data_IF_112923248778
#
_entry.id   IF_112923248778
#
_cell.length_a   1.000
_cell.length_b   1.000
_cell.length_c   1.000
_cell.angle_alpha   90.00
_cell.angle_beta   90.00
_cell.angle_gamma   90.00
#
_symmetry.space_group_name_H-M   'P 1'
#
loop_
_entity.id
_entity.type
_entity.pdbx_description
1 polymer ?
#
# COMPACT_ATOMS: atom_id res chain seq x y z
N UNK A 1 3.09 -20.94 27.66
CA UNK A 1 2.11 -20.95 29.15
C UNK A 1 2.38 -20.13 30.09
N UNK A 2 1.09 -19.70 30.28
CA UNK A 2 0.95 -18.72 31.29
C UNK A 2 1.11 -19.14 32.56
N UNK A 3 1.90 -18.71 33.58
CA UNK A 3 2.54 -19.23 35.14
C UNK A 3 1.64 -19.47 35.68
N UNK A 4 1.84 -20.68 36.75
CA UNK A 4 0.97 -20.70 37.92
C UNK A 4 0.21 -19.48 38.68
N UNK A 5 -1.02 -18.97 38.39
CA UNK A 5 -2.08 -18.04 38.84
C UNK A 5 -2.28 -19.25 39.92
N UNK A 6 -2.07 -18.71 41.22
CA UNK A 6 -2.70 -19.15 42.55
C UNK A 6 -4.40 -18.94 42.36
N UNK A 7 -4.94 -19.69 41.42
CA UNK A 7 -6.75 -19.59 41.67
C UNK A 7 -7.48 -19.47 42.87
N UNK A 8 -6.48 -19.48 43.95
CA UNK A 8 -7.33 -19.73 45.38
C UNK A 8 -7.69 -18.29 46.34
N UNK A 9 -7.15 -17.35 45.53
CA UNK A 9 -7.47 -15.51 45.86
C UNK A 9 -7.85 -14.67 44.93
N UNK A 10 -8.55 -15.06 43.90
CA UNK A 10 -8.69 -14.72 42.44
C UNK A 10 -10.31 -14.36 42.85
N UNK A 11 -11.13 -12.97 42.90
CA UNK A 11 -12.54 -12.85 42.61
C UNK A 11 -13.19 -13.72 41.37
N UNK A 12 -13.88 -13.96 41.31
CA UNK A 12 -15.14 -14.82 40.30
C UNK A 12 -14.93 -14.05 38.94
N UNK A 13 -15.38 -12.51 39.77
CA UNK A 13 -15.39 -11.77 38.16
C UNK A 13 -13.74 -11.95 37.31
N UNK A 14 -12.59 -12.07 38.19
CA UNK A 14 -11.74 -11.83 37.31
C UNK A 14 -10.88 -13.47 36.81
N UNK A 15 -11.52 -14.43 37.65
CA UNK A 15 -11.85 -15.69 36.79
C UNK A 15 -12.43 -15.75 35.26
N UNK A 16 -13.61 -15.32 35.40
CA UNK A 16 -14.40 -15.41 34.29
C UNK A 16 -13.73 -14.57 33.16
N UNK A 17 -13.53 -13.30 33.55
CA UNK A 17 -12.44 -12.47 32.54
C UNK A 17 -11.34 -13.15 32.00
N UNK A 18 -10.28 -13.81 32.85
CA UNK A 18 -9.40 -14.43 32.01
C UNK A 18 -9.79 -16.02 31.54
N UNK A 19 -10.94 -16.43 31.80
CA UNK A 19 -11.37 -17.79 30.84
C UNK A 19 -11.75 -17.29 29.39
N UNK A 20 -12.52 -15.54 29.50
CA UNK A 20 -12.78 -14.89 28.55
C UNK A 20 -11.61 -14.41 27.44
N UNK A 21 -10.42 -14.41 27.79
CA UNK A 21 -8.95 -14.29 27.44
C UNK A 21 -8.66 -14.85 25.89
N UNK A 22 -8.45 -15.06 24.51
CA UNK A 22 -8.22 -15.73 23.52
C UNK A 22 -6.90 -16.45 24.03
N UNK A 23 -7.41 -17.68 23.33
CA UNK A 23 -5.74 -18.72 23.42
C UNK A 23 -4.90 -18.41 22.80
N UNK A 24 -3.44 -18.80 23.39
CA UNK A 24 -2.30 -18.11 22.03
C UNK A 24 -2.70 -18.80 20.80
N UNK A 25 -2.96 -19.63 20.39
CA UNK A 25 -3.29 -20.40 19.28
C UNK A 25 -4.27 -19.21 18.59
N UNK A 26 -5.39 -18.43 19.27
CA UNK A 26 -6.26 -17.60 18.43
C UNK A 26 -5.64 -16.09 18.82
N UNK A 27 -4.63 -15.88 19.38
CA UNK A 27 -4.07 -14.78 19.24
C UNK A 27 -3.02 -14.63 17.80
N UNK A 28 -2.46 -15.97 17.95
CA UNK A 28 -1.77 -15.66 16.39
C UNK A 28 -2.30 -16.49 14.92
N UNK A 29 -3.15 -16.77 15.46
CA UNK A 29 -4.05 -17.18 14.10
C UNK A 29 -4.95 -15.14 13.42
N UNK A 30 -5.04 -14.45 14.64
CA UNK A 30 -5.82 -12.94 14.34
C UNK A 30 -4.37 -11.98 14.57
N UNK A 31 -3.35 -12.42 14.63
CA UNK A 31 -1.91 -11.72 14.48
C UNK A 31 -1.68 -11.72 12.83
N UNK A 32 -2.02 -13.01 12.66
CA UNK A 32 -1.33 -13.27 11.03
C UNK A 32 -2.23 -12.74 10.02
N UNK A 33 -3.48 -12.66 10.33
CA UNK A 33 -5.10 -11.98 9.31
C UNK A 33 -4.93 -10.34 9.73
N UNK A 34 -4.31 -9.88 10.75
CA UNK A 34 -4.28 -8.30 10.93
C UNK A 34 -2.70 -8.10 10.18
N UNK A 35 -1.77 -8.89 9.98
CA UNK A 35 -0.56 -8.47 9.45
C UNK A 35 -0.82 -8.58 7.83
N UNK A 36 -1.72 -9.43 7.24
CA UNK A 36 -2.05 -9.78 5.68
C UNK A 36 -2.60 -8.57 5.59
N UNK A 37 -3.86 -8.02 6.46
CA UNK A 37 -4.68 -7.11 5.90
C UNK A 37 -3.51 -5.21 6.08
N UNK A 38 -2.66 -5.04 7.06
CA UNK A 38 -2.08 -4.18 7.21
C UNK A 38 -0.94 -3.56 6.06
N UNK A 39 -0.77 -4.74 5.43
CA UNK A 39 0.55 -4.62 4.14
C UNK A 39 -0.51 -4.66 2.85
N UNK A 40 -1.46 -4.85 2.80
CA UNK A 40 -2.47 -4.87 1.88
C UNK A 40 -3.08 -3.33 1.67
N UNK A 41 -3.61 -3.10 2.78
CA UNK A 41 -4.07 -1.75 2.87
C UNK A 41 -3.10 -0.62 3.32
N UNK A 42 -1.77 -0.90 3.68
CA UNK A 42 -0.71 0.18 3.63
C UNK A 42 -0.10 0.44 2.21
N UNK A 43 -0.10 -0.91 1.30
CA UNK A 43 0.71 -0.99 0.06
C UNK A 43 -0.21 0.12 -0.69
N UNK A 44 -1.82 -0.13 -0.80
CA UNK A 44 -3.31 0.11 -1.12
C UNK A 44 -3.02 1.78 -1.11
N UNK A 45 -2.65 2.20 0.34
CA UNK A 45 -2.62 3.50 0.48
C UNK A 45 -1.64 3.91 -0.11
N UNK A 46 -0.42 3.73 0.12
CA UNK A 46 0.36 4.23 -0.46
C UNK A 46 0.38 4.57 -2.12
N UNK A 47 -0.38 3.43 -2.73
CA UNK A 47 -0.34 3.00 -4.83
C UNK A 47 -1.28 4.74 -5.02
N UNK A 48 -2.69 4.88 -3.76
CA UNK A 48 -3.30 5.68 -3.90
C UNK A 48 -3.46 7.32 -3.84
N UNK A 49 -2.04 7.49 -3.05
CA UNK A 49 -1.02 8.69 -2.80
C UNK A 49 -0.59 8.81 -3.53
N UNK A 50 0.20 7.93 -4.38
CA UNK A 50 1.40 8.16 -5.60
C UNK A 50 0.16 8.18 -6.65
N UNK A 51 -0.62 7.65 -7.13
CA UNK A 51 -1.61 7.85 -8.07
C UNK A 51 -2.14 9.54 -8.39
N UNK A 52 -2.39 9.80 -7.03
CA UNK A 52 -2.62 11.20 -7.00
C UNK A 52 -1.86 12.12 -7.19
N UNK A 53 -0.38 11.62 -6.59
CA UNK A 53 0.46 13.18 -7.01
C UNK A 53 0.69 13.09 -7.88
N UNK A 54 1.28 11.80 -8.44
CA UNK A 54 2.07 11.59 -10.00
C UNK A 54 1.12 12.26 -11.13
N UNK A 55 -0.34 11.85 -11.16
CA UNK A 55 -1.28 12.15 -11.83
C UNK A 55 -1.71 13.96 -11.96
N UNK A 56 -1.21 14.80 -10.83
CA UNK A 56 -1.86 16.46 -10.46
C UNK A 56 -0.80 16.64 -11.29
N UNK A 57 0.56 15.86 -10.59
CA UNK A 57 1.99 16.30 -11.10
C UNK A 57 1.74 16.54 -13.02
N UNK A 58 1.72 15.09 -13.52
CA UNK A 58 1.67 15.17 -14.99
C UNK A 58 0.66 15.85 -15.74
N UNK A 59 -0.71 16.25 -15.12
CA UNK A 59 -1.35 16.59 -15.37
C UNK A 59 -1.13 18.70 -15.78
N UNK A 60 -0.29 19.06 -14.65
CA UNK A 60 -0.10 20.42 -14.43
C UNK A 60 1.11 21.24 -14.45
N UNK A 61 1.87 20.26 -14.78
CA UNK A 61 3.31 20.45 -14.73
C UNK A 61 4.06 19.90 -16.50
N UNK A 62 3.56 19.42 -17.10
CA UNK A 62 3.94 19.03 -18.49
C UNK A 62 2.90 19.89 -19.69
N UNK A 63 2.93 20.44 -20.65
CA UNK A 63 2.40 21.03 -21.56
C UNK A 63 2.11 19.45 -22.75
N UNK A 64 0.62 19.10 -23.37
CA UNK A 64 0.33 18.61 -23.87
C UNK A 64 1.23 17.63 -24.83
N UNK A 65 2.18 18.36 -25.19
CA UNK A 65 3.22 18.17 -26.20
C UNK A 65 4.61 16.78 -25.50
N UNK A 66 4.52 16.99 -24.91
CA UNK A 66 5.43 16.34 -23.47
C UNK A 66 4.75 14.86 -23.52
N UNK A 67 3.01 15.06 -23.70
CA UNK A 67 2.29 13.88 -23.27
C UNK A 67 1.98 13.17 -24.23
N UNK A 68 2.60 13.45 -25.74
CA UNK A 68 1.94 12.87 -27.13
C UNK A 68 2.55 11.07 -26.81
N UNK A 69 1.53 10.58 -27.26
CA UNK A 69 2.04 9.05 -27.89
C UNK A 69 1.45 8.89 -29.29
N UNK A 70 1.84 8.24 -30.07
CA UNK A 70 1.19 8.21 -31.86
C UNK A 70 0.58 8.77 -32.27
N UNK A 71 0.86 10.36 -32.22
CA UNK A 71 0.09 11.98 -32.13
C UNK A 71 -1.06 11.93 -31.34
N UNK A 72 -1.08 11.76 -30.54
CA UNK A 72 -2.14 11.51 -29.42
C UNK A 72 -1.72 11.92 -27.98
N UNK A 73 -2.73 13.33 -27.04
CA UNK A 73 -2.45 13.48 -26.05
C UNK A 73 -2.66 12.53 -25.20
N UNK A 74 -1.66 11.66 -23.92
CA UNK A 74 -2.61 10.95 -23.24
C UNK A 74 -2.35 11.62 -22.30
N UNK A 75 -3.57 10.61 -21.55
CA UNK A 75 -4.28 11.25 -19.89
C UNK A 75 -3.33 11.06 -18.89
N UNK A 76 -2.91 12.41 -18.17
CA UNK A 76 -1.86 12.31 -17.00
C UNK A 76 -2.35 11.40 -16.04
N UNK A 77 -3.53 10.70 -15.75
CA UNK A 77 -4.22 10.24 -14.36
C UNK A 77 -3.52 8.45 -14.65
N UNK A 78 -4.18 7.84 -16.52
CA UNK A 78 -3.60 6.93 -17.05
C UNK A 78 -2.31 6.77 -17.09
N UNK A 79 -1.31 7.79 -17.23
CA UNK A 79 -0.11 7.57 -17.26
C UNK A 79 0.41 7.52 -16.42
N UNK A 80 0.29 7.96 -14.83
CA UNK A 80 -0.08 7.72 -13.31
C UNK A 80 -0.17 6.56 -13.13
N UNK A 81 -1.34 5.67 -13.41
CA UNK A 81 -2.01 4.35 -13.61
C UNK A 81 -0.39 3.61 -13.70
N UNK A 82 -0.05 3.67 -15.03
CA UNK A 82 0.77 2.70 -15.83
C UNK A 82 2.15 2.69 -14.69
N UNK A 83 2.56 3.93 -14.69
CA UNK A 83 3.64 4.18 -13.60
C UNK A 83 3.61 3.52 -12.79
N UNK A 84 2.97 3.93 -11.63
CA UNK A 84 2.95 2.84 -10.32
C UNK A 84 2.60 1.65 -10.37
N UNK A 85 2.24 1.01 -11.44
CA UNK A 85 1.86 -0.57 -11.49
C UNK A 85 2.74 -1.21 -11.99
N UNK A 86 3.57 -0.50 -12.39
CA UNK A 86 4.79 -0.84 -13.39
C UNK A 86 6.05 -0.79 -12.83
N UNK A 87 5.98 0.33 -12.14
CA UNK A 87 7.39 1.04 -11.28
C UNK A 87 7.58 -0.22 -9.90
N UNK A 88 6.29 -0.23 -9.18
CA UNK A 88 6.17 -1.24 -7.74
C UNK A 88 6.42 -2.58 -8.05
N UNK A 89 5.82 -2.80 -9.12
CA UNK A 89 5.92 -4.06 -9.55
C UNK A 89 7.98 -4.58 -10.26
N UNK A 90 8.85 -3.20 -10.47
CA UNK A 90 10.11 -3.24 -11.21
C UNK A 90 10.32 -3.83 -12.37
N UNK A 91 8.93 -3.98 -13.25
CA UNK A 91 8.21 -4.29 -14.41
C UNK A 91 9.00 -3.45 -15.40
N UNK A 92 9.57 -1.96 -15.06
CA UNK A 92 10.19 -1.25 -15.86
C UNK A 92 9.23 -0.61 -17.30
N UNK A 93 8.17 -1.45 -17.56
CA UNK A 93 7.00 -0.96 -18.60
C UNK A 93 6.71 0.62 -17.79
N UNK A 94 6.40 1.01 -19.21
CA UNK A 94 5.84 2.50 -19.01
C UNK A 94 4.95 2.79 -20.18
N UNK A 95 4.35 4.05 -20.05
CA UNK A 95 3.14 4.12 -21.06
C UNK A 95 3.75 4.87 -22.37
N UNK A 96 5.21 5.15 -22.66
CA UNK A 96 5.62 5.89 -23.45
C UNK A 96 6.64 4.76 -23.97
N UNK A 97 7.03 4.96 -25.52
CA UNK A 97 8.28 4.03 -26.26
C UNK A 97 9.82 4.47 -25.67
N UNK A 98 9.83 5.64 -25.49
CA UNK A 98 11.44 6.23 -25.06
C UNK A 98 11.46 6.01 -23.50
N UNK A 99 10.26 5.09 -22.29
CA UNK A 99 10.40 5.25 -21.35
C UNK A 99 9.97 6.12 -20.49
N UNK A 100 10.80 5.76 -19.22
CA UNK A 100 10.83 7.24 -17.98
C UNK A 100 11.94 8.16 -18.21
N UNK A 101 12.64 8.07 -19.32
CA UNK A 101 14.29 8.75 -19.52
C UNK A 101 13.25 10.28 -20.38
N UNK A 102 12.10 10.66 -20.60
CA UNK A 102 11.63 11.50 -21.07
C UNK A 102 11.54 12.73 -19.94
N UNK A 103 11.46 12.67 -18.79
CA UNK A 103 11.22 12.78 -17.19
C UNK A 103 12.67 13.16 -16.49
N UNK A 104 14.11 12.75 -17.21
CA UNK A 104 15.66 12.85 -16.72
C UNK A 104 15.35 13.96 -16.09
N UNK A 105 14.82 15.13 -16.74
CA UNK A 105 14.95 16.96 -16.36
C UNK A 105 14.67 16.99 -15.88
N UNK A 106 13.40 16.70 -15.03
CA UNK A 106 12.81 16.44 -13.85
C UNK A 106 13.69 16.49 -12.39
N UNK A 107 14.84 15.57 -12.57
CA UNK A 107 16.09 15.14 -11.64
C UNK A 107 17.13 15.80 -11.49
N UNK A 108 17.36 16.68 -12.57
CA UNK A 108 18.63 17.19 -12.47
C UNK A 108 17.86 18.74 -12.35
#
# INVERSE_FOLDING_TARGET
>A
PVTNLNSKNLSPNVIKKLKMLPTAEQLRYRAYMLTIFLVLTTCFTIYAIAFVVIGVWIANKYEPQYLLQDGSSINGYYASFIIIITGFNQNGLSPWSDGLARFVKDIY
#
